data_IF_792973772320
#
_entry.id   IF_792973772320
#
_cell.length_a   1.000
_cell.length_b   1.000
_cell.length_c   1.000
_cell.angle_alpha   90.00
_cell.angle_beta   90.00
_cell.angle_gamma   90.00
#
_symmetry.space_group_name_H-M   'P 1'
#
loop_
_entity.id
_entity.type
_entity.pdbx_description
1 polymer ?
#
# COMPACT_ATOMS: atom_id res chain seq x y z
N UNK A 1 41.72 3.51 38.08
CA UNK A 1 41.41 2.68 36.25
C UNK A 1 40.33 1.83 36.10
N UNK A 2 39.23 2.55 37.01
CA UNK A 2 38.35 1.43 36.84
C UNK A 2 36.94 1.76 36.37
N UNK A 3 36.75 3.09 36.03
CA UNK A 3 36.02 3.72 34.69
C UNK A 3 36.35 3.79 33.88
N UNK A 4 37.25 3.35 33.02
CA UNK A 4 37.92 3.18 31.86
C UNK A 4 37.22 1.95 31.37
N UNK A 5 37.15 1.14 32.33
CA UNK A 5 36.70 -0.84 32.07
C UNK A 5 35.42 -0.46 32.34
N UNK A 6 34.49 -0.04 33.11
CA UNK A 6 32.80 0.28 33.05
C UNK A 6 32.66 1.16 31.76
N UNK A 7 32.68 2.09 31.66
CA UNK A 7 32.99 2.57 29.91
C UNK A 7 33.05 1.65 28.96
N UNK A 8 34.01 0.91 28.48
CA UNK A 8 34.01 0.05 27.77
C UNK A 8 32.85 -0.75 27.68
N UNK A 9 33.24 -1.97 28.52
CA UNK A 9 31.57 -2.61 29.02
C UNK A 9 30.24 -2.07 28.67
N UNK A 10 29.66 -0.97 29.02
CA UNK A 10 28.58 -0.19 28.70
C UNK A 10 28.72 0.20 26.82
N UNK A 11 29.65 0.65 26.48
CA UNK A 11 29.96 0.99 24.70
C UNK A 11 29.94 -0.18 24.39
N UNK A 12 30.30 -1.58 24.70
CA UNK A 12 30.08 -2.81 23.84
C UNK A 12 29.00 -3.50 23.96
N UNK A 13 27.91 -3.36 25.43
CA UNK A 13 26.74 -4.04 25.32
C UNK A 13 26.02 -2.94 24.29
N UNK A 14 25.88 -1.75 24.75
CA UNK A 14 25.12 -1.01 23.34
C UNK A 14 25.49 -1.23 22.25
N UNK A 15 26.59 -1.54 21.63
CA UNK A 15 26.50 -2.04 20.44
C UNK A 15 26.26 -3.25 20.20
N UNK A 16 26.32 -4.58 20.67
CA UNK A 16 25.47 -5.93 20.84
C UNK A 16 24.38 -5.14 20.48
N UNK A 17 23.37 -4.93 21.57
CA UNK A 17 21.87 -4.30 21.25
C UNK A 17 21.77 -3.68 20.02
N UNK A 18 22.64 -2.60 19.56
CA UNK A 18 22.50 -2.40 17.74
C UNK A 18 22.47 -3.30 17.34
N UNK A 19 22.98 -3.90 17.07
CA UNK A 19 23.61 -5.28 15.50
C UNK A 19 22.39 -6.31 16.08
N UNK A 20 22.15 -6.39 17.23
CA UNK A 20 20.80 -7.69 17.19
C UNK A 20 19.73 -6.70 16.90
N UNK A 21 19.15 -5.43 17.37
CA UNK A 21 18.00 -5.25 17.11
C UNK A 21 17.73 -4.98 15.82
N UNK A 22 19.01 -4.49 14.82
CA UNK A 22 19.12 -4.40 13.74
C UNK A 22 18.79 -5.63 12.54
N UNK A 23 19.61 -6.95 13.19
CA UNK A 23 19.48 -7.89 12.18
C UNK A 23 17.85 -8.36 12.84
N UNK A 24 17.19 -8.35 14.16
CA UNK A 24 15.77 -8.92 13.85
C UNK A 24 14.96 -7.55 13.50
N UNK A 25 15.36 -6.51 13.24
CA UNK A 25 14.62 -5.51 12.47
C UNK A 25 14.63 -5.97 10.62
N UNK A 26 15.73 -6.07 10.34
CA UNK A 26 16.13 -6.98 8.52
C UNK A 26 15.13 -8.20 8.37
N UNK A 27 14.86 -9.03 9.79
CA UNK A 27 14.61 -10.54 9.57
C UNK A 27 13.22 -10.28 9.23
N UNK A 28 12.18 -9.42 10.25
CA UNK A 28 11.05 -8.57 10.16
C UNK A 28 10.63 -7.94 8.60
N UNK A 29 11.39 -7.37 8.27
CA UNK A 29 11.04 -6.60 7.39
C UNK A 29 11.35 -7.44 5.97
N UNK A 30 12.04 -8.60 5.92
CA UNK A 30 11.57 -9.34 5.06
C UNK A 30 10.13 -10.44 4.82
N UNK A 31 9.83 -10.80 6.32
CA UNK A 31 8.97 -11.39 6.41
C UNK A 31 7.68 -10.77 6.20
N UNK A 32 7.76 -9.67 6.44
CA UNK A 32 6.89 -8.63 6.09
C UNK A 32 6.18 -8.22 4.95
N UNK A 33 7.47 -8.39 4.05
CA UNK A 33 7.55 -8.41 2.14
C UNK A 33 7.01 -9.25 1.94
N UNK A 34 7.00 -10.67 2.72
CA UNK A 34 6.78 -11.85 2.21
C UNK A 34 5.21 -11.97 2.57
N UNK A 35 4.64 -11.74 3.79
CA UNK A 35 3.34 -11.53 3.80
C UNK A 35 2.40 -10.73 3.18
N UNK A 36 2.65 -9.26 2.90
CA UNK A 36 2.42 -8.49 1.99
C UNK A 36 2.25 -9.37 0.52
N UNK A 37 3.02 -9.59 0.15
CA UNK A 37 3.13 -10.63 -1.26
C UNK A 37 2.28 -11.97 -1.46
N UNK A 38 1.94 -12.66 0.31
CA UNK A 38 1.26 -13.57 0.21
C UNK A 38 -0.50 -13.20 0.17
N UNK A 39 -0.45 -12.25 0.93
CA UNK A 39 -1.48 -11.26 1.19
C UNK A 39 -2.36 -10.93 -0.44
N UNK A 40 -1.55 -10.45 -0.66
CA UNK A 40 -1.73 -9.64 -2.44
C UNK A 40 -2.16 -10.54 -3.34
N UNK A 41 -1.51 -12.20 -3.51
CA UNK A 41 -1.39 -13.01 -4.43
C UNK A 41 -3.02 -13.82 -4.02
N UNK A 42 -3.34 -13.60 -2.48
CA UNK A 42 -4.67 -14.20 -1.86
C UNK A 42 -5.55 -13.71 -2.10
N UNK A 43 -5.75 -11.85 -2.90
CA UNK A 43 -6.43 -11.40 -2.88
C UNK A 43 -7.04 -11.72 -4.43
N UNK A 44 -6.37 -12.73 -5.35
CA UNK A 44 -6.92 -13.43 -6.42
C UNK A 44 -6.92 -12.35 -7.67
N UNK A 45 -6.35 -10.97 -7.75
CA UNK A 45 -6.86 -10.21 -8.26
C UNK A 45 -6.40 -10.12 -9.90
N UNK A 46 -7.30 -10.64 -10.52
CA UNK A 46 -7.18 -11.23 -12.11
C UNK A 46 -7.48 -10.18 -12.91
N UNK A 47 -6.95 -10.09 -14.17
CA UNK A 47 -6.72 -9.15 -15.35
C UNK A 47 -8.19 -9.18 -15.55
N UNK A 48 -9.03 -8.32 -15.90
CA UNK A 48 -10.29 -8.49 -17.12
C UNK A 48 -9.50 -9.57 -18.78
N UNK A 49 -10.31 -10.45 -18.83
CA UNK A 49 -10.69 -11.21 -19.84
C UNK A 49 -11.27 -10.22 -21.23
N UNK A 50 -11.15 -9.00 -21.20
CA UNK A 50 -12.08 -8.03 -22.19
C UNK A 50 -11.50 -6.42 -21.53
N UNK A 51 -11.53 -5.70 -22.75
CA UNK A 51 -11.42 -4.07 -22.36
C UNK A 51 -10.08 -3.73 -21.81
N UNK A 52 -8.57 -4.40 -22.38
CA UNK A 52 -7.70 -4.13 -21.41
C UNK A 52 -7.56 -3.07 -22.54
N UNK A 53 -6.10 -2.25 -22.26
CA UNK A 53 -5.43 -1.05 -22.49
C UNK A 53 -4.45 -1.86 -23.79
N UNK A 54 -4.60 -1.23 -24.36
CA UNK A 54 -4.13 -1.38 -25.94
C UNK A 54 -2.34 -2.06 -25.53
N UNK A 55 -2.16 -2.89 -26.34
CA UNK A 55 -0.62 -4.11 -25.77
C UNK A 55 -0.52 -5.04 -24.47
N UNK A 56 -1.66 -5.11 -23.94
CA UNK A 56 -2.10 -5.98 -22.57
C UNK A 56 -2.88 -7.12 -22.87
N UNK A 57 -2.94 -7.60 -24.03
CA UNK A 57 -3.97 -8.32 -24.03
C UNK A 57 -3.16 -9.81 -24.01
N UNK A 58 -1.64 -9.90 -23.70
CA UNK A 58 -1.37 -11.33 -23.43
C UNK A 58 -1.66 -11.43 -21.90
N UNK A 59 -2.16 -10.33 -21.27
CA UNK A 59 -2.30 -10.60 -19.71
C UNK A 59 -3.92 -11.07 -19.31
N UNK A 60 -4.55 -10.71 -20.54
CA UNK A 60 -5.90 -11.35 -20.63
C UNK A 60 -6.06 -12.63 -19.84
N UNK A 61 -7.39 -12.22 -18.69
CA UNK A 61 -7.56 -13.66 -17.56
C UNK A 61 -6.46 -13.94 -16.99
N UNK A 62 -5.03 -13.20 -16.79
CA UNK A 62 -3.68 -13.42 -16.23
C UNK A 62 -4.13 -13.67 -14.57
N UNK A 63 -4.09 -14.23 -13.85
CA UNK A 63 -3.56 -13.82 -12.27
C UNK A 63 -2.72 -12.38 -11.95
N UNK A 64 -2.70 -11.74 -11.09
CA UNK A 64 -1.44 -10.84 -10.78
C UNK A 64 -1.00 -11.54 -9.67
N UNK A 65 0.09 -12.28 -10.03
CA UNK A 65 1.13 -13.04 -9.10
C UNK A 65 2.41 -12.46 -9.06
N UNK A 66 2.91 -11.62 -9.24
CA UNK A 66 4.14 -10.90 -9.00
C UNK A 66 4.22 -9.23 -8.84
N UNK A 67 5.23 -8.74 -8.60
CA UNK A 67 5.60 -7.28 -8.91
C UNK A 67 5.62 -6.86 -10.11
N UNK A 68 5.57 -7.42 -11.24
CA UNK A 68 5.92 -7.06 -13.01
C UNK A 68 4.60 -7.09 -13.36
N UNK A 69 3.28 -7.96 -12.82
CA UNK A 69 1.82 -8.43 -13.09
C UNK A 69 1.93 -7.17 -12.29
N UNK A 70 1.89 -6.59 -10.89
CA UNK A 70 0.99 -5.86 -10.01
C UNK A 70 1.28 -4.03 -11.24
N UNK A 71 2.58 -4.33 -11.25
CA UNK A 71 3.23 -2.62 -12.27
C UNK A 71 2.00 -2.37 -13.44
N UNK A 72 2.22 -3.56 -14.27
CA UNK A 72 1.38 -3.58 -15.55
C UNK A 72 -0.30 -3.45 -15.28
N UNK A 73 -0.95 -4.01 -14.13
CA UNK A 73 -2.20 -3.93 -13.42
C UNK A 73 -2.30 -2.93 -13.07
N UNK A 74 -1.02 -1.77 -12.37
CA UNK A 74 -1.58 -0.22 -12.26
C UNK A 74 -1.82 0.99 -13.65
N UNK A 75 -1.13 -0.02 -14.66
CA UNK A 75 -1.48 0.68 -15.85
C UNK A 75 -3.21 0.56 -16.38
N UNK A 76 -3.73 -0.38 -15.84
CA UNK A 76 -4.74 -0.62 -16.06
C UNK A 76 -6.01 -0.06 -15.16
N UNK A 77 -5.18 0.05 -14.01
CA UNK A 77 -6.52 0.91 -13.07
C UNK A 77 -6.23 2.52 -13.17
N UNK A 78 -4.80 3.16 -13.74
CA UNK A 78 -4.60 4.07 -14.03
C UNK A 78 -5.82 4.50 -15.56
N UNK A 79 -5.71 3.68 -16.83
CA UNK A 79 -7.06 3.92 -17.65
C UNK A 79 -7.62 3.77 -16.66
N UNK A 80 -8.66 3.00 -16.39
CA UNK A 80 -9.91 2.98 -15.84
C UNK A 80 -10.32 4.21 -14.89
N UNK A 81 -9.45 4.73 -14.29
CA UNK A 81 -9.94 6.45 -13.72
C UNK A 81 -9.72 7.19 -14.20
N UNK A 82 -8.26 7.46 -15.03
CA UNK A 82 -8.60 8.40 -15.71
C UNK A 82 -10.02 8.88 -17.13
N UNK A 83 -10.50 7.35 -17.37
CA UNK A 83 -11.82 7.34 -18.42
C UNK A 83 -12.89 7.54 -17.35
N UNK A 84 -13.23 6.78 -16.09
CA UNK A 84 -14.31 7.12 -14.99
C UNK A 84 -14.08 9.03 -14.56
N UNK A 85 -13.25 9.71 -14.89
CA UNK A 85 -12.65 11.12 -14.33
C UNK A 85 -12.64 11.85 -15.65
N UNK A 86 -13.11 11.58 -16.70
CA UNK A 86 -12.67 12.35 -17.80
C UNK A 86 -11.14 13.26 -17.90
N UNK A 87 -10.20 12.35 -17.32
CA UNK A 87 -8.83 12.80 -17.65
C UNK A 87 -8.81 14.11 -16.37
N UNK A 88 -9.72 14.17 -15.53
CA UNK A 88 -10.07 15.15 -14.10
C UNK A 88 -9.37 14.53 -13.49
N UNK A 89 -8.16 15.54 -12.20
CA UNK A 89 -7.66 14.83 -11.13
C UNK A 89 -8.57 14.68 -10.12
N UNK A 90 -8.36 13.99 -9.24
CA UNK A 90 -9.14 13.66 -8.21
C UNK A 90 -9.85 15.08 -7.44
N UNK A 91 -8.43 15.79 -7.34
CA UNK A 91 -8.22 17.02 -6.71
C UNK A 91 -9.73 18.35 -7.76
N UNK A 92 -10.05 18.39 -8.58
CA UNK A 92 -10.50 18.73 -9.20
C UNK A 92 -12.04 18.66 -9.76
N UNK A 93 -12.08 17.31 -9.46
CA UNK A 93 -13.35 16.80 -9.71
C UNK A 93 -14.38 16.42 -8.10
N UNK A 94 -13.28 16.86 -6.95
CA UNK A 94 -13.60 17.06 -5.50
C UNK A 94 -14.10 18.05 -5.53
N UNK A 95 -13.44 19.18 -6.05
CA UNK A 95 -13.88 20.66 -5.82
C UNK A 95 -15.01 21.63 -7.01
N UNK A 96 -15.58 20.24 -7.86
CA UNK A 96 -16.54 20.39 -8.65
C UNK A 96 -18.16 19.72 -7.52
N UNK A 97 -17.54 18.06 -6.93
CA UNK A 97 -18.26 17.50 -6.13
C UNK A 97 -18.81 18.68 -5.14
N UNK A 98 -17.82 19.49 -4.54
CA UNK A 98 -18.00 20.09 -3.13
C UNK A 98 -18.49 21.39 -3.57
N UNK A 99 -18.70 21.86 -4.51
CA UNK A 99 -19.12 23.26 -5.35
C UNK A 99 -20.46 22.78 -5.31
N UNK A 100 -21.10 21.43 -6.10
CA UNK A 100 -22.25 20.69 -6.47
C UNK A 100 -22.75 20.28 -5.65
N UNK A 101 -22.56 19.49 -4.61
CA UNK A 101 -22.98 18.86 -3.39
C UNK A 101 -23.10 19.84 -1.98
N UNK A 102 -24.64 20.39 -2.27
CA UNK A 102 -24.73 20.85 -0.33
C UNK A 102 -25.38 19.87 0.58
N UNK A 103 -24.55 18.53 0.70
CA UNK A 103 -24.72 17.56 1.05
C UNK A 103 -23.03 17.09 1.88
N UNK A 104 -22.96 17.85 3.16
CA UNK A 104 -21.38 17.67 3.44
C UNK A 104 -21.34 16.68 4.41
N UNK A 105 -22.35 16.02 4.76
CA UNK A 105 -22.22 15.08 6.42
C UNK A 105 -22.37 13.59 5.43
N UNK A 106 -23.23 13.39 4.79
CA UNK A 106 -23.54 11.78 4.12
C UNK A 106 -21.81 11.15 3.43
N UNK A 107 -21.28 12.09 2.44
CA UNK A 107 -20.08 11.84 2.03
C UNK A 107 -19.16 11.82 2.86
N UNK A 108 -18.80 12.61 4.13
CA UNK A 108 -17.94 12.42 4.99
C UNK A 108 -17.44 11.23 5.90
N UNK A 109 -19.32 10.87 5.82
CA UNK A 109 -19.77 9.50 6.47
C UNK A 109 -18.40 8.40 5.42
N UNK A 110 -19.34 7.88 4.28
CA UNK A 110 -18.65 7.20 3.45
C UNK A 110 -17.02 7.40 2.86
N UNK A 111 -16.53 8.59 2.77
CA UNK A 111 -15.35 8.86 2.89
C UNK A 111 -14.15 7.78 3.55
N UNK A 112 -14.42 8.02 4.98
CA UNK A 112 -14.26 7.47 6.55
C UNK A 112 -14.23 5.75 6.24
N UNK A 113 -15.20 5.46 6.02
CA UNK A 113 -15.73 3.78 5.87
C UNK A 113 -14.90 3.11 4.68
N UNK A 114 -14.94 3.56 3.82
CA UNK A 114 -14.83 3.07 2.24
C UNK A 114 -13.22 3.36 1.97
N UNK A 115 -12.61 4.53 2.37
CA UNK A 115 -11.63 4.59 1.81
C UNK A 115 -10.21 5.26 2.94
N UNK A 116 -10.78 5.48 3.81
CA UNK A 116 -9.34 5.51 5.06
C UNK A 116 -9.31 4.42 5.95
N UNK A 117 -10.18 3.54 5.76
CA UNK A 117 -10.25 1.78 6.71
C UNK A 117 -10.29 2.48 7.83
N UNK A 118 -11.57 2.78 8.60
CA UNK A 118 -11.55 3.15 9.82
C UNK A 118 -11.26 1.23 10.36
N UNK A 119 -10.46 1.37 11.73
CA UNK A 119 -10.71 0.06 12.33
C UNK A 119 -11.83 -0.21 12.71
N UNK A 120 -12.19 -1.51 12.92
CA UNK A 120 -12.92 -2.08 13.76
C UNK A 120 -13.10 -1.15 14.97
N UNK A 121 -14.36 -1.11 15.74
CA UNK A 121 -14.69 -0.38 16.68
C UNK A 121 -14.08 -1.10 18.75
N UNK A 122 -14.51 -0.22 19.28
CA UNK A 122 -14.18 -0.29 20.59
C UNK A 122 -14.53 -1.95 21.21
N UNK A 123 -13.60 -2.74 21.90
CA UNK A 123 -14.07 -3.55 23.09
C UNK A 123 -15.33 -3.24 23.51
#
# INVERSE_FOLDING_TARGET
MDNARGLMLLLGGVGVGMLTAGAVMTVRGMRGKEEIHDELIRQKITFSGRGLPDGLDRYAGRRVENGTHARVFSEVIGGNVRKATDGHSCSENSADLHAASGKGEELAELRQTAFMGRPCGPL
#
